data_IF_726869183168
#
_entry.id   IF_726869183168
#
_cell.length_a   1.000
_cell.length_b   1.000
_cell.length_c   1.000
_cell.angle_alpha   90.00
_cell.angle_beta   90.00
_cell.angle_gamma   90.00
#
_symmetry.space_group_name_H-M   'P 1'
#
loop_
_entity.id
_entity.type
_entity.pdbx_description
1 polymer ?
#
# COMPACT_ATOMS: atom_id res chain seq x y z
N UNK A 1 -4.33 26.92 -0.38
CA UNK A 1 -4.52 25.70 -0.26
C UNK A 1 -4.44 25.16 0.75
N UNK A 2 -5.20 24.64 1.72
CA UNK A 2 -5.39 24.33 2.77
C UNK A 2 -4.86 23.00 2.52
N UNK A 3 -3.75 22.37 3.63
CA UNK A 3 -3.57 20.92 3.45
C UNK A 3 -4.21 20.60 4.37
N UNK A 4 -5.30 19.75 4.14
CA UNK A 4 -6.17 19.24 4.92
C UNK A 4 -5.31 17.85 6.08
N UNK A 5 -5.25 17.60 7.13
CA UNK A 5 -5.10 16.58 7.89
C UNK A 5 -4.44 15.38 7.89
N UNK A 6 -3.43 15.38 8.75
CA UNK A 6 -3.10 13.75 9.03
C UNK A 6 -3.77 12.90 8.61
N UNK A 7 -3.48 12.01 7.69
CA UNK A 7 -4.53 11.19 7.39
C UNK A 7 -3.15 9.99 6.74
N UNK A 8 -3.16 8.95 7.32
CA UNK A 8 -2.42 7.78 7.46
C UNK A 8 -3.42 6.79 7.00
N UNK A 9 -3.10 5.60 6.45
CA UNK A 9 -3.53 4.31 6.10
C UNK A 9 -4.46 3.80 7.08
N UNK A 10 -5.68 3.96 7.09
CA UNK A 10 -6.66 3.46 8.19
C UNK A 10 -6.13 1.65 8.50
N UNK A 11 -6.30 1.45 9.40
CA UNK A 11 -5.67 0.40 10.29
C UNK A 11 -6.49 -0.73 9.93
N UNK A 12 -7.10 -0.94 9.20
CA UNK A 12 -7.72 -1.82 8.75
C UNK A 12 -6.76 -2.20 7.78
N UNK A 13 -6.55 -1.11 6.62
CA UNK A 13 -5.88 -1.47 5.40
C UNK A 13 -4.16 -1.37 5.83
N UNK A 14 -3.56 -1.34 7.50
CA UNK A 14 -2.21 -1.23 7.59
C UNK A 14 -2.13 -2.50 8.02
N UNK A 15 -3.32 -3.37 8.43
CA UNK A 15 -3.39 -4.73 9.23
C UNK A 15 -3.25 -5.77 7.55
N UNK A 16 -3.26 -5.64 6.60
CA UNK A 16 -3.77 -6.33 5.13
C UNK A 16 -2.07 -6.03 4.94
N UNK A 17 -1.45 -5.08 4.93
CA UNK A 17 -0.39 -4.50 3.94
C UNK A 17 1.15 -4.77 4.83
N UNK A 18 1.07 -4.44 6.46
CA UNK A 18 1.86 -4.82 7.16
C UNK A 18 2.86 -6.58 7.15
N UNK A 19 1.94 -7.02 7.25
CA UNK A 19 1.76 -8.65 7.51
C UNK A 19 2.79 -9.14 5.86
N UNK A 20 3.19 -8.56 4.87
CA UNK A 20 3.37 -8.53 3.69
C UNK A 20 4.69 -7.89 3.20
N UNK A 21 5.04 -6.89 4.48
CA UNK A 21 5.81 -5.94 4.08
C UNK A 21 7.61 -6.46 3.03
N UNK A 22 7.93 -7.54 4.01
CA UNK A 22 9.17 -7.91 3.43
C UNK A 22 8.79 -8.72 2.05
N UNK A 23 7.94 -9.39 1.43
CA UNK A 23 7.49 -9.83 0.50
C UNK A 23 6.98 -8.81 -0.96
N UNK A 24 6.55 -7.97 -0.48
CA UNK A 24 6.58 -6.76 -1.13
C UNK A 24 8.26 -5.87 -1.99
N UNK A 25 8.83 -5.71 -0.35
CA UNK A 25 10.54 -5.48 -0.59
C UNK A 25 11.34 -6.42 -1.34
N UNK A 26 10.64 -7.48 -1.77
CA UNK A 26 11.37 -8.40 -2.88
C UNK A 26 10.71 -8.89 -3.84
N UNK A 27 9.23 -8.24 -4.09
CA UNK A 27 8.79 -9.31 -5.23
C UNK A 27 8.35 -7.83 -6.12
N UNK A 28 8.28 -6.08 -5.44
CA UNK A 28 7.38 -6.10 -5.94
C UNK A 28 8.86 -4.50 -6.79
N UNK A 29 8.73 -4.19 -8.38
CA UNK A 29 8.79 -3.24 -8.63
C UNK A 29 8.02 -1.47 -8.58
N UNK A 30 8.38 -0.86 -7.67
CA UNK A 30 7.49 0.01 -7.59
C UNK A 30 7.43 1.65 -8.62
N UNK A 31 8.71 1.02 -9.41
CA UNK A 31 8.49 1.97 -10.80
C UNK A 31 7.30 1.72 -11.50
N UNK A 32 6.61 1.43 -11.89
CA UNK A 32 5.61 1.44 -12.84
C UNK A 32 3.99 1.40 -11.67
N UNK A 33 4.18 1.65 -10.34
CA UNK A 33 2.92 1.86 -8.95
C UNK A 33 3.60 3.13 -9.04
N UNK A 34 3.87 3.63 -8.94
CA UNK A 34 4.51 5.27 -8.08
C UNK A 34 4.42 6.18 -9.47
N UNK A 35 3.98 5.89 -10.88
CA UNK A 35 3.51 6.87 -11.88
C UNK A 35 2.03 6.36 -11.76
N UNK A 36 1.24 5.40 -11.03
CA UNK A 36 -0.18 5.92 -11.36
C UNK A 36 -0.19 5.89 -9.85
N UNK A 37 0.35 5.97 -9.13
CA UNK A 37 -0.01 6.59 -7.38
C UNK A 37 0.29 7.88 -7.87
N UNK A 38 1.19 8.54 -8.77
CA UNK A 38 1.48 10.35 -8.69
C UNK A 38 -0.14 10.56 -10.23
N UNK A 39 -0.34 10.25 -11.00
CA UNK A 39 -1.60 10.17 -11.91
C UNK A 39 -2.78 10.37 -11.41
N UNK A 40 -3.00 9.84 -10.24
CA UNK A 40 -4.24 9.79 -9.32
C UNK A 40 -4.10 10.82 -8.24
N UNK A 41 -3.25 11.67 -8.33
CA UNK A 41 -2.55 12.55 -7.28
C UNK A 41 -2.92 12.12 -5.61
N UNK A 42 -2.72 10.37 -5.64
CA UNK A 42 -2.22 9.99 -4.05
C UNK A 42 -0.69 10.58 -3.75
N UNK A 43 0.28 10.30 -4.59
CA UNK A 43 1.66 11.32 -4.26
C UNK A 43 1.84 12.11 -5.26
N UNK A 44 2.56 13.49 -4.57
CA UNK A 44 2.85 14.47 -5.48
C UNK A 44 4.24 14.39 -6.59
N UNK A 45 4.47 15.36 -7.29
CA UNK A 45 5.80 14.74 -7.86
C UNK A 45 7.35 14.85 -7.63
N UNK A 46 7.35 15.41 -5.95
CA UNK A 46 8.15 15.24 -5.15
C UNK A 46 8.55 13.78 -4.63
N UNK A 47 7.32 13.62 -3.89
CA UNK A 47 7.19 11.91 -3.77
C UNK A 47 7.36 10.39 -4.75
N UNK A 48 6.93 11.18 -6.27
CA UNK A 48 7.39 10.03 -6.90
C UNK A 48 9.10 10.37 -7.08
N UNK A 49 9.27 11.38 -7.89
CA UNK A 49 11.21 11.51 -7.80
C UNK A 49 11.96 11.11 -6.51
N UNK A 50 11.21 11.16 -5.18
CA UNK A 50 12.02 10.76 -4.59
C UNK A 50 12.03 9.25 -4.48
N UNK A 51 11.20 8.14 -4.97
CA UNK A 51 10.80 7.28 -5.37
C UNK A 51 12.13 6.79 -6.30
N UNK A 52 12.04 7.77 -7.56
CA UNK A 52 12.65 7.15 -8.85
C UNK A 52 13.86 7.28 -8.51
N UNK A 53 14.37 8.43 -8.01
CA UNK A 53 16.00 9.00 -7.77
C UNK A 53 16.74 7.76 -6.49
N UNK A 54 15.90 6.50 -5.62
CA UNK A 54 16.55 5.61 -5.08
C UNK A 54 17.75 5.05 -6.14
N UNK A 55 18.62 4.11 -5.45
CA UNK A 55 19.82 3.41 -6.16
C UNK A 55 18.94 2.25 -6.40
N UNK A 56 17.93 1.44 -5.65
CA UNK A 56 17.84 0.39 -5.66
C UNK A 56 16.38 -0.49 -5.91
N UNK A 57 15.95 -1.22 -6.41
CA UNK A 57 14.59 -1.55 -6.39
C UNK A 57 14.14 -1.80 -4.96
N UNK A 58 14.92 -2.75 -4.55
CA UNK A 58 14.49 -2.31 -2.78
C UNK A 58 13.84 -1.07 -1.56
N UNK A 59 14.94 -0.86 -2.55
CA UNK A 59 15.24 0.57 -1.42
C UNK A 59 13.70 1.96 -2.13
N UNK A 60 13.72 1.92 -3.60
CA UNK A 60 12.64 2.63 -3.97
C UNK A 60 11.28 1.78 -3.48
N UNK A 61 11.16 0.23 -3.11
CA UNK A 61 9.95 -0.11 -2.56
C UNK A 61 9.80 0.64 -1.21
N UNK A 62 11.43 0.83 -0.46
CA UNK A 62 10.80 1.03 1.23
C UNK A 62 10.47 2.41 1.00
N UNK A 63 11.01 3.67 0.62
CA UNK A 63 10.58 4.55 0.46
C UNK A 63 9.48 4.74 -0.26
N UNK A 64 8.71 4.33 -1.54
CA UNK A 64 7.18 4.00 -1.38
C UNK A 64 6.22 3.69 -0.49
N UNK A 65 6.75 2.77 0.46
CA UNK A 65 5.72 2.15 1.37
C UNK A 65 5.86 3.32 2.50
N UNK A 66 6.72 3.77 2.82
CA UNK A 66 6.56 4.89 3.87
C UNK A 66 5.77 5.62 3.62
N UNK A 67 5.87 6.47 1.79
CA UNK A 67 4.63 7.10 1.69
C UNK A 67 3.57 6.92 1.55
N UNK A 68 3.55 5.78 1.33
CA UNK A 68 1.84 5.10 1.09
C UNK A 68 1.43 4.88 2.72
N UNK A 69 2.26 5.19 3.51
CA UNK A 69 1.51 4.50 4.89
C UNK A 69 1.05 6.00 5.55
N UNK A 70 1.36 7.14 4.79
CA UNK A 70 0.96 8.76 4.90
C UNK A 70 0.31 9.19 4.29
N UNK A 71 -0.43 8.70 3.01
CA UNK A 71 -1.00 9.09 1.97
C UNK A 71 -2.80 8.82 1.85
N UNK A 72 -3.45 8.89 3.47
CA UNK A 72 -5.00 9.03 3.56
C UNK A 72 -5.32 6.93 3.36
N UNK A 73 -6.89 7.50 3.21
CA UNK A 73 -7.80 6.68 2.57
C UNK A 73 -7.69 5.78 1.52
N UNK A 74 -8.04 6.63 1.14
CA UNK A 74 -8.00 6.56 -1.21
C UNK A 74 -6.27 5.84 -1.35
N UNK A 75 -5.21 5.72 -0.34
CA UNK A 75 -4.04 5.32 -1.10
C UNK A 75 -3.99 4.07 -1.18
N UNK A 76 -5.02 3.00 -0.10
CA UNK A 76 -5.05 1.64 -0.21
C UNK A 76 -5.33 1.13 -1.46
N UNK A 77 -6.76 1.91 -1.95
CA UNK A 77 -7.86 1.25 -3.23
C UNK A 77 -6.60 1.83 -4.45
N UNK A 78 -5.96 3.15 -4.53
CA UNK A 78 -5.25 2.85 -5.55
C UNK A 78 -3.33 1.94 -5.82
N UNK A 79 -3.83 1.93 -4.82
CA UNK A 79 -2.11 1.07 -4.57
C UNK A 79 -3.17 -0.43 -5.39
N UNK A 80 -3.78 -1.11 -4.70
CA UNK A 80 -4.56 -2.54 -4.80
C UNK A 80 -4.55 -1.76 -6.68
N UNK A 81 -5.51 -1.39 -7.17
CA UNK A 81 -5.72 -1.36 -8.57
C UNK A 81 -4.39 -0.93 -9.16
N UNK A 82 -3.35 -0.48 -8.77
CA UNK A 82 -2.07 -0.16 -9.73
C UNK A 82 -1.29 -1.39 -9.51
N UNK A 83 -1.23 -2.60 -8.36
CA UNK A 83 -1.03 -3.88 -8.23
C UNK A 83 -2.14 -4.76 -9.24
N UNK A 84 -2.98 -4.35 -9.38
CA UNK A 84 -3.54 -5.62 -10.25
C UNK A 84 -3.38 -5.78 -12.04
N UNK A 85 -3.54 -3.71 -12.02
CA UNK A 85 -3.38 -3.87 -13.30
C UNK A 85 -1.97 -3.86 -14.08
N UNK A 86 -0.80 -3.67 -12.73
CA UNK A 86 0.37 -4.54 -13.22
C UNK A 86 1.01 -5.63 -13.35
N UNK A 87 -0.06 -6.48 -13.03
CA UNK A 87 -0.08 -8.21 -12.98
C UNK A 87 0.16 -8.99 -11.84
N UNK A 88 0.91 -7.72 -10.50
CA UNK A 88 0.65 -8.71 -9.79
C UNK A 88 -0.37 -9.71 -9.00
N UNK A 89 -0.64 -10.14 -9.42
CA UNK A 89 -1.71 -11.28 -8.89
C UNK A 89 -1.68 -11.82 -8.15
N UNK A 90 -0.70 -12.50 -7.59
CA UNK A 90 -0.16 -13.39 -6.50
C UNK A 90 -0.14 -12.31 -5.18
N UNK A 91 0.61 -11.06 -5.26
CA UNK A 91 0.55 -9.98 -3.96
C UNK A 91 -1.44 -9.85 -3.69
N UNK A 92 -2.04 -9.74 -5.11
CA UNK A 92 -3.29 -9.43 -4.17
C UNK A 92 -3.79 -10.47 -3.81
N UNK A 93 -3.88 -11.75 -4.19
CA UNK A 93 -4.53 -13.09 -3.48
C UNK A 93 -3.74 -12.46 -2.09
N UNK A 94 -2.67 -12.50 -1.62
CA UNK A 94 -2.10 -12.70 -1.06
C UNK A 94 -2.40 -11.29 -0.12
N UNK A 95 -3.49 -10.54 -0.50
CA UNK A 95 -4.12 -8.93 0.48
C UNK A 95 -5.72 -9.44 0.73
N UNK A 96 -6.13 -10.16 0.16
CA UNK A 96 -7.82 -10.97 -0.30
C UNK A 96 -7.26 -11.73 1.02
N UNK A 97 -6.46 -12.93 1.04
CA UNK A 97 -6.54 -13.77 2.15
C UNK A 97 -6.45 -13.05 3.51
N UNK A 98 -5.54 -12.03 3.26
CA UNK A 98 -5.59 -11.50 4.80
C UNK A 98 -6.66 -11.00 5.50
N UNK A 99 -7.15 -9.63 4.31
CA UNK A 99 -8.48 -9.16 4.74
C UNK A 99 -9.61 -10.18 5.52
N UNK A 100 -9.41 -11.49 4.39
CA UNK A 100 -10.45 -12.59 4.79
C UNK A 100 -10.29 -12.98 6.15
N UNK A 101 -8.81 -13.41 6.34
CA UNK A 101 -8.51 -13.30 7.87
C UNK A 101 -8.81 -12.57 8.95
N UNK A 102 -8.30 -11.43 8.71
CA UNK A 102 -8.87 -10.24 9.78
C UNK A 102 -10.55 -10.03 9.93
N UNK A 103 -11.30 -10.77 9.09
CA UNK A 103 -13.04 -10.37 9.30
C UNK A 103 -13.03 -11.91 10.11
N UNK A 104 -12.57 -12.85 9.77
CA UNK A 104 -12.79 -14.20 10.51
C UNK A 104 -12.53 -14.12 12.30
N UNK A 105 -11.64 -13.09 12.60
CA UNK A 105 -11.20 -12.88 13.97
C UNK A 105 -12.02 -12.48 14.67
N UNK A 106 -13.25 -11.57 14.54
CA UNK A 106 -14.29 -11.42 14.88
C UNK A 106 -14.37 -12.60 16.80
N UNK A 107 -14.49 -12.25 17.58
CA UNK A 107 -14.48 -13.27 18.68
C UNK A 107 -16.10 -13.26 18.96
N UNK A 108 -16.22 -14.76 18.52
CA UNK A 108 -17.50 -15.65 18.58
C UNK A 108 -17.34 -15.12 20.46
N UNK A 109 -18.44 -14.61 20.86
CA UNK A 109 -18.87 -14.19 22.53
C UNK A 109 -19.57 -16.15 22.69
N UNK A 110 -18.70 -16.52 23.14
CA UNK A 110 -19.30 -17.56 24.07
C UNK A 110 -20.43 -17.40 24.66
N UNK A 111 -21.46 -17.26 24.31
CA UNK A 111 -23.20 -17.15 25.05
C UNK A 111 -22.38 -18.24 26.02
N UNK A 112 -22.02 -17.92 27.60
CA UNK A 112 -22.14 -18.98 28.90
C UNK A 112 -23.54 -18.85 29.80
#
# INVERSE_FOLDING_TARGET
MQKQSSERIPDEHMAILQPHHDYMLDKIDPEPIVHSMFSKEIFSLDDKEQVLKADNRRNKMVIFLKLLYRSGSNAYPVFYEALENSGYVEMIKLFDDQDKQNRTSEPTFDLK
#
